data_IF_357931222144
#
_entry.id   IF_357931222144
#
_cell.length_a   1.000
_cell.length_b   1.000
_cell.length_c   1.000
_cell.angle_alpha   90.00
_cell.angle_beta   90.00
_cell.angle_gamma   90.00
#
_symmetry.space_group_name_H-M   'P 1'
#
loop_
_entity.id
_entity.type
_entity.pdbx_description
1 polymer ?
#
# COMPACT_ATOMS: atom_id res chain seq x y z
N UNK A 1 98.15 35.63 25.22
CA UNK A 1 97.27 35.04 24.35
C UNK A 1 95.71 34.68 24.36
N UNK A 2 94.66 35.17 23.59
CA UNK A 2 93.15 35.28 23.64
C UNK A 2 92.84 34.42 22.33
N UNK A 3 92.05 33.17 23.47
CA UNK A 3 91.38 32.47 22.17
C UNK A 3 90.10 32.90 21.88
N UNK A 4 89.14 32.87 20.11
CA UNK A 4 88.34 33.40 20.15
C UNK A 4 87.26 32.49 20.43
N UNK A 5 86.36 33.38 20.92
CA UNK A 5 84.37 33.25 21.82
C UNK A 5 83.90 32.83 19.99
N UNK A 6 82.83 31.75 19.75
CA UNK A 6 82.12 31.05 19.11
C UNK A 6 80.98 31.60 19.01
N UNK A 7 80.12 32.35 18.26
CA UNK A 7 78.76 32.58 18.14
C UNK A 7 78.14 31.43 18.33
N UNK A 8 77.21 31.59 19.08
CA UNK A 8 75.74 30.56 19.09
C UNK A 8 74.41 30.68 18.80
N UNK A 9 74.68 29.45 17.92
CA UNK A 9 73.80 29.96 16.79
C UNK A 9 72.07 29.61 17.28
N UNK A 10 70.97 30.60 16.90
CA UNK A 10 69.97 30.81 17.72
C UNK A 10 68.82 29.95 17.01
N UNK A 11 68.48 28.62 17.56
CA UNK A 11 67.55 28.30 17.03
C UNK A 11 66.25 28.41 16.25
N UNK A 12 65.77 28.21 15.52
CA UNK A 12 64.51 28.75 14.65
C UNK A 12 63.43 28.65 15.54
N UNK A 13 62.40 29.04 15.72
CA UNK A 13 60.94 28.99 16.37
C UNK A 13 60.14 28.31 15.17
N UNK A 14 59.21 27.67 15.29
CA UNK A 14 58.81 26.46 14.09
C UNK A 14 57.59 27.34 13.64
N UNK A 15 57.18 27.44 12.87
CA UNK A 15 56.23 28.50 12.07
C UNK A 15 54.85 27.86 12.17
N UNK A 16 54.16 28.32 12.41
CA UNK A 16 52.79 28.14 12.58
C UNK A 16 52.19 28.02 11.67
N UNK A 17 51.08 26.39 11.42
CA UNK A 17 50.52 25.87 10.00
C UNK A 17 49.32 26.71 9.70
N UNK A 18 49.18 27.38 8.69
CA UNK A 18 47.61 28.43 8.68
C UNK A 18 46.76 27.54 8.92
N UNK A 19 45.90 27.59 10.03
CA UNK A 19 44.66 27.69 10.20
C UNK A 19 44.01 28.01 8.81
N UNK A 20 43.02 26.97 8.46
CA UNK A 20 41.98 27.13 7.64
C UNK A 20 40.45 28.44 7.67
N UNK A 21 40.24 29.42 6.89
CA UNK A 21 39.44 30.74 7.35
C UNK A 21 38.08 30.04 7.86
N UNK A 22 37.74 30.38 8.97
CA UNK A 22 36.77 30.12 9.25
C UNK A 22 35.19 30.59 9.08
N UNK A 23 35.56 31.27 8.24
CA UNK A 23 33.91 31.02 7.02
C UNK A 23 33.77 30.00 6.04
N UNK A 24 34.41 29.17 5.60
CA UNK A 24 34.38 27.99 5.04
C UNK A 24 33.80 27.06 5.94
N UNK A 25 33.96 26.69 6.82
CA UNK A 25 33.28 25.56 7.89
C UNK A 25 31.72 25.95 8.29
N UNK A 26 32.01 27.13 8.32
CA UNK A 26 30.42 27.93 8.40
C UNK A 26 29.33 27.68 7.43
N UNK A 27 29.70 27.76 5.91
CA UNK A 27 29.37 28.14 4.94
C UNK A 27 29.11 26.23 4.29
N UNK A 28 29.37 25.86 4.76
CA UNK A 28 29.73 24.04 4.64
C UNK A 28 28.72 23.35 5.54
N UNK A 29 28.10 24.61 6.45
CA UNK A 29 27.52 23.47 7.63
C UNK A 29 26.29 24.18 7.47
N UNK A 30 25.76 25.35 6.95
CA UNK A 30 24.37 26.14 6.38
C UNK A 30 24.57 25.24 4.66
N UNK A 31 25.27 24.55 4.15
CA UNK A 31 24.84 24.21 2.85
C UNK A 31 24.31 22.89 3.52
N UNK A 32 24.80 22.24 4.36
CA UNK A 32 24.92 20.59 4.45
C UNK A 32 23.40 20.63 5.33
N UNK A 33 22.74 22.07 6.50
CA UNK A 33 21.89 21.87 6.97
C UNK A 33 20.54 22.29 5.58
N UNK A 34 20.75 22.91 5.15
CA UNK A 34 19.81 23.28 3.40
C UNK A 34 19.40 22.00 2.95
N UNK A 35 20.61 21.62 2.11
CA UNK A 35 20.07 20.39 2.24
C UNK A 35 19.63 19.02 2.66
N UNK A 36 19.45 18.78 4.20
CA UNK A 36 19.17 18.09 5.21
C UNK A 36 17.72 18.51 5.39
N UNK A 37 17.28 19.73 4.92
CA UNK A 37 16.08 20.77 5.24
C UNK A 37 15.27 19.84 3.73
N UNK A 38 15.94 20.32 3.10
CA UNK A 38 15.33 19.65 1.50
C UNK A 38 14.61 18.33 1.57
N UNK A 39 15.69 17.31 1.71
CA UNK A 39 15.94 15.88 1.75
C UNK A 39 14.16 15.56 2.87
N UNK A 40 14.40 16.09 4.12
CA UNK A 40 13.11 15.74 4.95
C UNK A 40 11.82 16.31 4.67
N UNK A 41 11.78 17.49 3.57
CA UNK A 41 10.60 18.28 3.57
C UNK A 41 10.18 17.13 2.04
N UNK A 42 11.31 16.78 1.01
CA UNK A 42 10.78 15.96 0.12
C UNK A 42 10.09 14.41 0.78
N UNK A 43 10.52 13.94 1.78
CA UNK A 43 9.96 12.45 2.64
C UNK A 43 8.25 12.90 2.92
N UNK A 44 8.68 13.68 3.25
CA UNK A 44 7.09 14.45 3.36
C UNK A 44 6.24 14.23 2.84
N UNK A 45 6.76 14.56 1.78
CA UNK A 45 5.50 15.27 0.43
C UNK A 45 5.01 13.42 -0.19
N UNK A 46 6.33 12.74 -0.35
CA UNK A 46 6.70 11.59 -0.81
C UNK A 46 5.30 11.02 0.31
N UNK A 47 5.41 10.88 1.52
CA UNK A 47 4.70 9.86 2.46
C UNK A 47 3.11 10.55 2.67
N UNK A 48 2.72 11.65 2.50
CA UNK A 48 2.12 12.22 2.12
C UNK A 48 0.70 11.59 0.80
N UNK A 49 1.76 11.99 -0.41
CA UNK A 49 0.96 11.20 -1.45
C UNK A 49 0.85 9.72 -1.45
N UNK A 50 1.27 8.90 -0.86
CA UNK A 50 1.12 7.53 -1.05
C UNK A 50 0.27 7.57 0.41
N UNK A 51 -0.23 8.12 1.32
CA UNK A 51 -0.63 7.90 2.66
C UNK A 51 -2.14 8.79 2.36
N UNK A 52 -1.82 9.83 1.52
CA UNK A 52 -3.32 10.26 1.25
C UNK A 52 -4.84 9.94 0.99
N UNK A 53 -5.53 9.68 2.56
CA UNK A 53 -6.88 9.52 2.48
C UNK A 53 -7.70 9.22 1.54
N UNK A 54 -7.81 11.10 1.10
CA UNK A 54 -8.19 11.09 0.18
C UNK A 54 -8.51 10.65 -1.68
N UNK A 55 -7.32 10.16 -1.86
CA UNK A 55 -7.35 10.07 -3.28
C UNK A 55 -8.17 8.69 -3.14
N UNK A 56 -8.35 8.17 -2.17
CA UNK A 56 -9.51 6.63 -2.09
C UNK A 56 -11.10 7.23 -1.55
N UNK A 57 -11.26 8.41 -1.23
CA UNK A 57 -12.47 9.13 -0.81
C UNK A 57 -12.78 9.44 -1.96
N UNK A 58 -11.91 10.11 -3.25
CA UNK A 58 -12.76 10.10 -4.51
C UNK A 58 -12.71 9.18 -5.37
N UNK A 59 -12.52 8.01 -5.51
CA UNK A 59 -12.58 7.04 -6.24
C UNK A 59 -13.68 6.19 -5.89
N UNK A 60 -14.03 6.19 -4.12
CA UNK A 60 -15.23 5.87 -3.50
C UNK A 60 -16.55 6.50 -3.95
N UNK A 61 -16.22 7.93 -4.60
CA UNK A 61 -17.66 9.02 -5.04
C UNK A 61 -17.71 8.75 -6.05
N UNK A 62 -16.95 8.17 -7.06
CA UNK A 62 -17.49 8.22 -8.73
C UNK A 62 -17.69 6.76 -9.08
N UNK A 63 -18.39 5.69 -7.90
CA UNK A 63 -18.86 4.45 -8.30
C UNK A 63 -17.73 3.87 -9.35
N UNK A 64 -17.71 2.55 -9.58
CA UNK A 64 -16.92 1.77 -10.39
C UNK A 64 -17.63 1.99 -11.88
N UNK A 65 -16.63 2.39 -13.04
CA UNK A 65 -16.66 2.87 -13.93
C UNK A 65 -17.45 1.57 -15.21
N UNK A 66 -16.47 0.42 -14.71
CA UNK A 66 -16.96 -1.14 -15.05
C UNK A 66 -17.27 -2.13 -13.63
N UNK A 67 -18.68 -2.85 -14.48
CA UNK A 67 -19.38 -3.58 -13.55
C UNK A 67 -19.82 -5.29 -13.74
N UNK A 68 -18.80 -6.02 -13.60
CA UNK A 68 -19.38 -7.42 -13.82
C UNK A 68 -20.16 -8.22 -12.91
N UNK A 69 -21.31 -8.55 -13.39
CA UNK A 69 -22.41 -9.60 -12.61
C UNK A 69 -22.09 -10.36 -12.87
N UNK A 70 -21.11 -11.58 -11.62
CA UNK A 70 -21.07 -12.78 -11.66
C UNK A 70 -22.87 -13.82 -11.45
N UNK A 71 -23.69 -12.86 -10.34
CA UNK A 71 -24.98 -13.56 -10.35
C UNK A 71 -25.59 -13.96 -8.77
N UNK A 72 -26.61 -14.55 -9.02
CA UNK A 72 -27.03 -14.82 -7.83
C UNK A 72 -26.37 -16.47 -7.47
N UNK A 73 -26.00 -16.78 -6.33
CA UNK A 73 -25.76 -17.51 -5.51
C UNK A 73 -26.75 -18.29 -4.71
N UNK A 74 -26.57 -19.33 -4.61
CA UNK A 74 -27.26 -19.99 -3.35
C UNK A 74 -26.34 -21.32 -2.84
N UNK A 75 -26.18 -20.88 -1.98
CA UNK A 75 -24.89 -21.88 -1.16
C UNK A 75 -25.45 -22.37 0.25
N UNK A 76 -25.30 -23.38 1.02
CA UNK A 76 -25.51 -24.24 2.12
C UNK A 76 -24.22 -23.45 3.01
N UNK A 77 -24.80 -22.64 4.26
CA UNK A 77 -23.86 -21.89 4.96
C UNK A 77 -23.09 -23.07 5.98
N UNK A 78 -22.06 -22.99 5.85
CA UNK A 78 -21.25 -23.78 6.85
C UNK A 78 -21.59 -24.08 8.34
N UNK A 79 -21.19 -25.21 8.92
CA UNK A 79 -21.21 -25.50 10.26
C UNK A 79 -22.61 -25.39 10.58
N UNK A 80 -23.85 -25.35 9.86
CA UNK A 80 -25.60 -25.17 10.11
C UNK A 80 -25.87 -27.01 10.04
N UNK A 81 -24.77 -27.54 9.32
CA UNK A 81 -25.70 -29.16 8.84
C UNK A 81 -26.48 -29.09 7.94
N UNK A 82 -26.59 -28.02 6.96
CA UNK A 82 -27.01 -27.79 5.69
C UNK A 82 -29.04 -26.79 5.84
N UNK A 83 -28.66 -26.91 7.42
CA UNK A 83 -30.59 -26.07 8.07
C UNK A 83 -29.97 -24.59 7.33
N UNK A 84 -29.33 -24.27 7.44
CA UNK A 84 -29.43 -22.71 6.13
C UNK A 84 -29.16 -22.74 5.29
N UNK A 85 -29.25 -21.87 4.76
CA UNK A 85 -28.49 -20.91 3.10
C UNK A 85 -28.65 -19.74 2.96
N UNK A 86 -27.68 -19.37 2.00
CA UNK A 86 -27.13 -17.85 2.17
C UNK A 86 -27.30 -17.75 0.37
N UNK A 87 -28.25 -16.89 0.33
CA UNK A 87 -28.65 -16.17 -1.00
C UNK A 87 -27.74 -15.03 -1.10
N UNK A 88 -26.98 -14.77 -2.59
CA UNK A 88 -26.06 -13.68 -2.34
C UNK A 88 -25.67 -13.16 -3.71
N UNK A 89 -26.45 -12.49 -4.40
CA UNK A 89 -25.99 -11.62 -5.75
C UNK A 89 -24.41 -10.67 -5.63
N UNK A 90 -23.40 -11.46 -6.28
CA UNK A 90 -22.43 -10.94 -6.25
C UNK A 90 -22.02 -9.95 -7.42
N UNK A 91 -21.30 -8.90 -7.32
CA UNK A 91 -21.00 -8.27 -8.47
C UNK A 91 -19.36 -7.67 -8.18
N UNK A 92 -18.67 -7.29 -8.92
CA UNK A 92 -17.09 -7.90 -9.24
C UNK A 92 -17.13 -6.10 -9.66
N UNK A 93 -16.72 -5.19 -9.22
CA UNK A 93 -15.69 -3.62 -10.01
C UNK A 93 -14.52 -4.16 -10.71
N UNK A 94 -14.22 -3.82 -12.12
CA UNK A 94 -13.14 -4.06 -12.51
C UNK A 94 -12.39 -2.58 -13.36
N UNK A 95 -11.25 -2.42 -13.21
CA UNK A 95 -10.57 -1.03 -12.76
C UNK A 95 -10.70 -0.52 -14.45
N UNK A 96 -10.58 -1.60 -15.20
CA UNK A 96 -10.67 -0.65 -16.50
C UNK A 96 -11.55 -1.60 -17.57
N UNK A 97 -11.69 -1.19 -18.51
CA UNK A 97 -12.60 -2.23 -20.04
C UNK A 97 -11.65 -2.94 -20.18
N UNK A 98 -10.42 -3.29 -20.18
CA UNK A 98 -9.23 -4.29 -20.29
C UNK A 98 -9.91 -5.61 -19.19
N UNK A 99 -9.67 -5.26 -18.16
CA UNK A 99 -10.27 -6.47 -16.59
C UNK A 99 -11.72 -6.59 -16.58
N UNK A 100 -12.16 -5.93 -17.16
CA UNK A 100 -13.71 -6.26 -17.47
C UNK A 100 -13.91 -7.68 -18.79
N UNK A 101 -12.81 -7.24 -19.82
CA UNK A 101 -13.02 -8.55 -20.34
C UNK A 101 -12.72 -9.25 -20.10
N UNK A 102 -11.34 -9.56 -19.44
CA UNK A 102 -11.05 -10.39 -18.77
C UNK A 102 -11.66 -10.93 -17.70
N UNK A 103 -12.89 -10.27 -16.92
CA UNK A 103 -13.72 -11.48 -16.16
C UNK A 103 -14.89 -11.88 -17.04
N UNK A 104 -15.12 -11.93 -17.90
CA UNK A 104 -16.01 -12.29 -19.07
C UNK A 104 -15.44 -13.09 -19.27
N UNK A 105 -14.46 -13.07 -19.74
CA UNK A 105 -13.79 -14.47 -20.41
C UNK A 105 -13.43 -15.77 -19.21
N UNK A 106 -13.51 -15.46 -18.21
CA UNK A 106 -13.13 -16.16 -17.17
C UNK A 106 -14.02 -16.65 -16.06
N UNK A 107 -15.25 -16.21 -16.70
CA UNK A 107 -16.65 -15.93 -15.80
C UNK A 107 -16.79 -17.74 -14.81
N UNK A 108 -16.37 -18.31 -15.68
CA UNK A 108 -16.98 -20.10 -14.95
C UNK A 108 -15.78 -20.12 -13.84
N UNK A 109 -14.62 -20.08 -14.01
CA UNK A 109 -14.22 -19.99 -12.56
C UNK A 109 -14.09 -19.06 -11.04
N UNK A 110 -14.52 -17.84 -11.85
CA UNK A 110 -15.12 -16.73 -11.32
C UNK A 110 -16.49 -17.52 -10.01
N UNK A 111 -17.30 -17.85 -10.96
CA UNK A 111 -18.70 -18.31 -10.41
C UNK A 111 -18.03 -19.11 -9.31
N UNK A 112 -17.37 -20.15 -9.85
CA UNK A 112 -17.24 -21.57 -8.68
C UNK A 112 -16.18 -20.89 -7.84
N UNK A 113 -15.57 -19.94 -7.67
CA UNK A 113 -14.50 -19.49 -6.42
C UNK A 113 -15.65 -18.59 -5.41
N UNK A 114 -16.37 -17.60 -6.11
CA UNK A 114 -17.78 -17.24 -5.39
C UNK A 114 -18.05 -18.28 -4.76
N UNK A 115 -18.83 -19.11 -5.10
CA UNK A 115 -19.41 -20.36 -4.26
C UNK A 115 -18.47 -21.09 -3.16
N UNK A 116 -17.36 -21.40 -3.59
CA UNK A 116 -16.29 -22.09 -2.92
C UNK A 116 -16.17 -20.87 -1.38
N UNK A 117 -16.25 -19.81 -1.82
CA UNK A 117 -15.97 -19.00 -0.82
C UNK A 117 -17.26 -18.51 0.65
N UNK A 118 -18.09 -18.22 -0.03
CA UNK A 118 -19.28 -18.37 0.62
C UNK A 118 -20.14 -19.15 1.44
N UNK A 119 -20.02 -20.58 0.38
CA UNK A 119 -20.22 -21.97 1.18
C UNK A 119 -18.66 -22.51 2.68
N UNK A 120 -17.89 -21.65 2.83
CA UNK A 120 -17.09 -22.39 3.56
C UNK A 120 -17.10 -21.33 4.59
N UNK A 121 -18.12 -19.95 4.32
CA UNK A 121 -18.10 -18.79 5.54
C UNK A 121 -18.78 -19.41 6.71
N UNK A 122 -18.88 -19.33 7.94
CA UNK A 122 -19.38 -19.51 9.10
C UNK A 122 -20.61 -18.89 9.35
N UNK A 123 -21.72 -19.07 9.79
CA UNK A 123 -23.21 -18.41 10.05
C UNK A 123 -22.69 -17.64 10.75
N UNK A 124 -21.51 -17.23 11.96
CA UNK A 124 -21.76 -15.98 12.86
C UNK A 124 -21.00 -14.71 12.20
N UNK A 125 -20.05 -15.68 10.97
CA UNK A 125 -19.19 -14.26 10.23
C UNK A 125 -20.01 -13.94 9.34
N UNK A 126 -20.94 -14.37 8.33
CA UNK A 126 -22.29 -14.08 7.69
C UNK A 126 -22.61 -12.69 8.54
N UNK A 127 -23.25 -13.13 9.63
CA UNK A 127 -24.28 -11.92 10.32
C UNK A 127 -23.33 -10.98 10.86
N UNK A 128 -22.13 -10.86 10.93
CA UNK A 128 -21.55 -9.53 11.53
C UNK A 128 -20.90 -9.22 10.68
N UNK A 129 -21.22 -7.50 10.52
CA UNK A 129 -20.96 -6.43 9.43
C UNK A 129 -19.68 -5.79 9.53
N UNK A 130 -18.74 -6.25 10.26
CA UNK A 130 -17.16 -5.80 10.43
C UNK A 130 -16.68 -7.39 9.67
N UNK A 131 -17.02 -8.41 9.90
CA UNK A 131 -16.43 -9.62 9.39
C UNK A 131 -17.07 -9.57 7.52
N UNK A 132 -18.24 -9.06 7.29
CA UNK A 132 -18.66 -8.92 6.08
C UNK A 132 -17.44 -7.87 5.35
N UNK A 133 -16.88 -7.59 5.61
CA UNK A 133 -16.14 -6.41 4.80
C UNK A 133 -14.66 -7.13 4.54
N UNK A 134 -14.20 -7.96 5.94
CA UNK A 134 -13.17 -9.02 5.18
C UNK A 134 -13.44 -9.84 4.52
N UNK A 135 -14.96 -10.43 4.73
CA UNK A 135 -15.22 -11.30 3.45
C UNK A 135 -15.16 -11.17 2.11
N UNK A 136 -15.48 -9.48 1.82
CA UNK A 136 -15.61 -9.17 0.36
C UNK A 136 -13.86 -9.06 0.05
N UNK A 137 -12.97 -9.08 0.82
CA UNK A 137 -11.46 -8.88 0.74
C UNK A 137 -10.88 -9.64 0.64
N UNK A 138 -11.10 -11.25 1.42
CA UNK A 138 -11.04 -12.22 0.65
C UNK A 138 -11.78 -12.89 -0.12
N UNK A 139 -12.42 -12.71 -0.96
CA UNK A 139 -13.21 -12.89 -1.91
C UNK A 139 -12.95 -12.55 -3.49
N UNK A 140 -12.57 -11.14 -2.88
CA UNK A 140 -11.85 -10.50 -4.14
C UNK A 140 -10.23 -10.77 -4.46
N UNK A 141 -9.60 -11.40 -3.13
CA UNK A 141 -8.08 -11.78 -3.47
C UNK A 141 -7.89 -12.96 -3.73
N UNK A 142 -8.85 -13.95 -3.70
CA UNK A 142 -9.82 -15.54 -4.23
C UNK A 142 -9.56 -15.45 -6.07
N UNK A 143 -10.69 -14.54 -6.15
CA UNK A 143 -10.87 -14.34 -7.52
C UNK A 143 -10.07 -13.45 -8.14
N UNK A 144 -9.29 -12.47 -7.66
CA UNK A 144 -8.25 -12.48 -8.40
C UNK A 144 -6.80 -13.29 -8.69
N UNK A 145 -6.59 -14.74 -8.07
CA UNK A 145 -5.89 -15.48 -7.88
C UNK A 145 -6.75 -16.03 -8.97
N UNK A 146 -7.80 -16.21 -9.25
CA UNK A 146 -8.61 -17.38 -10.30
C UNK A 146 -8.49 -17.02 -11.52
N UNK A 147 -8.19 -15.50 -11.91
CA UNK A 147 -8.38 -14.96 -12.94
C UNK A 147 -6.87 -14.67 -13.22
N UNK A 148 -5.44 -15.04 -12.37
CA UNK A 148 -4.13 -15.04 -12.68
C UNK A 148 -4.27 -13.50 -12.49
N UNK A 149 -4.29 -12.46 -11.97
CA UNK A 149 -3.93 -10.76 -11.89
C UNK A 149 -4.92 -10.07 -11.02
N UNK A 150 -4.91 -9.02 -11.30
CA UNK A 150 -5.71 -8.03 -10.26
C UNK A 150 -7.09 -7.68 -11.06
N UNK A 151 -7.55 -8.58 -11.58
CA UNK A 151 -8.61 -7.73 -12.57
C UNK A 151 -9.99 -7.43 -11.53
N UNK A 152 -10.38 -7.62 -10.55
CA UNK A 152 -11.06 -7.11 -9.46
C UNK A 152 -11.04 -6.47 -8.37
N UNK A 153 -10.83 -4.93 -8.65
CA UNK A 153 -11.04 -4.09 -7.42
C UNK A 153 -11.59 -4.25 -6.30
N UNK A 154 -12.93 -4.29 -6.42
CA UNK A 154 -14.00 -4.44 -5.43
C UNK A 154 -14.68 -5.23 -5.72
N UNK A 155 -15.56 -6.18 -4.13
CA UNK A 155 -16.62 -6.92 -4.08
C UNK A 155 -17.87 -6.60 -3.49
N UNK A 156 -18.74 -6.12 -4.72
CA UNK A 156 -19.68 -5.71 -3.83
C UNK A 156 -21.26 -7.15 -3.64
N UNK A 157 -22.11 -7.09 -2.70
CA UNK A 157 -23.46 -7.80 -2.53
C UNK A 157 -24.42 -6.78 -2.35
N UNK A 158 -25.32 -7.22 -3.53
CA UNK A 158 -26.25 -6.92 -3.86
C UNK A 158 -27.48 -6.96 -3.26
N UNK A 159 -27.59 -8.64 -2.71
CA UNK A 159 -28.77 -9.24 -2.34
C UNK A 159 -27.78 -10.08 -1.29
N UNK A 160 -28.12 -10.52 0.03
CA UNK A 160 -27.37 -11.42 1.33
C UNK A 160 -28.99 -11.11 2.29
N UNK A 161 -29.19 -12.44 1.48
CA UNK A 161 -30.18 -13.19 3.11
C UNK A 161 -29.51 -14.33 3.13
N UNK A 162 -30.15 -14.80 4.95
CA UNK A 162 -29.80 -15.98 5.42
C UNK A 162 -30.99 -16.91 5.32
N UNK A 163 -31.38 -17.73 5.56
CA UNK A 163 -32.66 -18.17 5.53
C UNK A 163 -32.44 -19.50 6.25
#
# INVERSE_FOLDING_TARGET
MPSPTSPMVAAGAPTPAPTPPAGRRRLLLVVMFCALGVAIAASSIAVWLFFSPNARAEAVSRGPAYVFRVGTIVVNVAETNGRRYLRATVELAAPSSKEMRRLEEHRTPLVDTAIQVLGATALDSLLDHGQRETLKTQMRDRLNQAVGGQAVSQVFFTEFVIQ
#
